data_IF_981361303829
#
_entry.id   IF_981361303829
#
_cell.length_a   1.000
_cell.length_b   1.000
_cell.length_c   1.000
_cell.angle_alpha   90.00
_cell.angle_beta   90.00
_cell.angle_gamma   90.00
#
_symmetry.space_group_name_H-M   'P 1'
#
loop_
_entity.id
_entity.type
_entity.pdbx_description
1 polymer ?
#
# COMPACT_ATOMS: atom_id res chain seq x y z
N UNK A 1 24.75 0.06 -8.05
CA UNK A 1 23.49 -0.61 -8.79
C UNK A 1 22.50 0.28 -9.05
N UNK A 2 22.05 0.91 -10.07
CA UNK A 2 21.06 1.83 -11.17
C UNK A 2 20.15 1.32 -11.42
N UNK A 3 18.99 1.78 -10.19
CA UNK A 3 17.71 0.55 -10.47
C UNK A 3 16.37 2.11 -10.55
N UNK A 4 15.32 1.21 -11.88
CA UNK A 4 14.61 2.10 -12.28
C UNK A 4 13.25 1.83 -11.56
N UNK A 5 12.40 2.75 -10.88
CA UNK A 5 11.35 2.50 -10.32
C UNK A 5 10.36 2.91 -11.27
N UNK A 6 9.31 1.93 -11.34
CA UNK A 6 7.98 2.32 -12.02
C UNK A 6 6.31 1.58 -11.31
N UNK A 7 6.37 3.10 -11.04
CA UNK A 7 4.78 3.59 -9.99
C UNK A 7 3.93 4.18 -10.14
N UNK A 8 2.34 4.27 -9.73
CA UNK A 8 1.35 5.41 -9.46
C UNK A 8 1.58 6.36 -8.30
N UNK A 9 2.23 7.30 -8.74
CA UNK A 9 2.78 8.19 -7.96
C UNK A 9 1.87 9.05 -6.81
N UNK A 10 0.78 8.27 -6.37
CA UNK A 10 -0.41 8.57 -5.76
C UNK A 10 -0.43 8.29 -4.14
N UNK A 11 -1.27 8.96 -3.17
CA UNK A 11 -1.16 8.54 -1.95
C UNK A 11 -1.95 6.78 -1.45
N UNK A 12 -2.03 6.11 -2.66
CA UNK A 12 -2.60 4.55 -2.63
C UNK A 12 -1.17 3.96 -2.37
N UNK A 13 -1.49 3.11 -1.21
CA UNK A 13 -0.73 1.98 -0.96
C UNK A 13 0.81 1.47 -1.53
N UNK A 14 0.18 1.35 -2.63
CA UNK A 14 1.37 0.83 -3.50
C UNK A 14 2.08 2.10 -4.07
N UNK A 15 1.79 3.14 -4.19
CA UNK A 15 2.78 4.43 -4.47
C UNK A 15 3.86 4.71 -3.41
N UNK A 16 3.09 4.72 -2.07
CA UNK A 16 3.54 4.90 -1.06
C UNK A 16 4.96 3.85 -0.92
N UNK A 17 4.11 2.69 -1.27
CA UNK A 17 5.66 1.36 -0.68
C UNK A 17 6.46 1.88 -1.86
N UNK A 18 6.33 2.16 -2.98
CA UNK A 18 7.36 2.24 -4.06
C UNK A 18 8.46 3.20 -3.86
N UNK A 19 7.73 4.44 -3.20
CA UNK A 19 8.56 5.32 -3.05
C UNK A 19 9.36 5.47 -1.64
N UNK A 20 8.56 4.94 -0.49
CA UNK A 20 9.69 3.68 0.63
C UNK A 20 10.71 3.04 0.54
N UNK A 21 10.68 2.25 -0.51
CA UNK A 21 11.49 1.26 -0.94
C UNK A 21 12.35 1.98 -1.72
N UNK A 22 12.33 2.96 -2.58
CA UNK A 22 12.80 3.83 -2.98
C UNK A 22 14.08 4.39 -2.07
N UNK A 23 13.42 5.36 -1.69
CA UNK A 23 13.80 5.79 -0.16
C UNK A 23 15.05 5.15 0.29
N UNK A 24 14.56 3.58 0.73
CA UNK A 24 15.66 3.02 1.55
C UNK A 24 16.60 2.20 0.71
N UNK A 25 16.08 2.01 -0.42
CA UNK A 25 17.27 1.69 -1.49
C UNK A 25 18.35 3.26 -1.45
N UNK A 26 17.96 4.06 -1.63
CA UNK A 26 18.83 5.68 -1.87
C UNK A 26 19.75 5.27 -0.58
N UNK A 27 19.04 5.75 0.69
CA UNK A 27 19.70 5.28 1.81
C UNK A 27 20.89 4.61 2.02
N UNK A 28 20.81 3.46 1.15
CA UNK A 28 21.69 2.21 1.17
C UNK A 28 23.08 2.09 0.00
N UNK A 29 22.72 3.69 -0.67
CA UNK A 29 23.92 3.97 -1.60
C UNK A 29 23.66 3.46 -2.83
N UNK A 30 22.25 2.85 -3.34
CA UNK A 30 21.70 2.68 -4.72
C UNK A 30 21.41 4.05 -5.53
N UNK A 31 21.56 4.05 -6.82
CA UNK A 31 21.19 5.40 -7.59
C UNK A 31 19.39 4.68 -8.02
N UNK A 32 18.76 5.53 -7.67
CA UNK A 32 17.48 5.78 -7.95
C UNK A 32 16.48 6.15 -8.39
N UNK A 33 16.12 5.95 -9.57
CA UNK A 33 15.45 6.31 -11.09
C UNK A 33 13.84 6.14 -10.90
N UNK A 34 13.34 7.02 -10.32
CA UNK A 34 11.94 7.39 -10.53
C UNK A 34 11.48 7.35 -11.95
N UNK A 35 10.35 6.81 -12.59
CA UNK A 35 10.10 7.45 -14.44
C UNK A 35 8.08 7.22 -14.41
N UNK A 36 7.33 8.20 -13.57
CA UNK A 36 6.59 8.56 -13.16
C UNK A 36 5.90 9.53 -13.92
N UNK A 37 4.57 10.20 -14.15
CA UNK A 37 4.07 11.53 -14.65
C UNK A 37 3.95 12.13 -13.85
N UNK A 38 4.23 11.95 -12.23
CA UNK A 38 4.05 12.89 -11.36
C UNK A 38 4.98 12.62 -10.60
N UNK A 39 5.86 13.47 -9.20
CA UNK A 39 6.76 13.44 -8.67
C UNK A 39 6.34 12.42 -7.72
N UNK A 40 6.51 11.19 -7.35
CA UNK A 40 6.01 10.49 -6.18
C UNK A 40 5.63 10.98 -4.83
N UNK A 41 4.46 10.91 -4.34
CA UNK A 41 4.26 11.32 -2.82
C UNK A 41 5.39 10.78 -1.94
N UNK A 42 5.53 11.86 -0.95
CA UNK A 42 6.33 11.68 0.21
C UNK A 42 7.72 11.76 -0.54
N UNK A 43 7.95 11.80 -1.44
CA UNK A 43 9.71 11.99 -1.92
C UNK A 43 10.14 13.79 -2.11
N UNK A 44 8.91 14.48 -1.65
CA UNK A 44 9.13 15.95 -1.18
C UNK A 44 9.71 16.39 0.06
N UNK A 45 9.36 15.00 0.95
CA UNK A 45 9.75 15.71 2.31
C UNK A 45 10.91 15.56 2.74
N UNK A 46 12.25 15.11 1.84
CA UNK A 46 13.82 15.41 2.17
C UNK A 46 14.45 15.50 0.16
N UNK A 47 15.48 15.95 0.95
CA UNK A 47 16.57 15.64 -0.15
C UNK A 47 17.25 13.97 -0.39
N UNK A 48 17.25 13.32 -1.70
CA UNK A 48 17.75 12.41 -1.90
C UNK A 48 18.86 12.36 -2.66
N UNK A 49 20.20 12.49 -2.39
CA UNK A 49 21.36 12.91 -3.44
C UNK A 49 21.46 11.80 -4.55
N UNK A 50 20.68 10.39 -4.24
CA UNK A 50 20.65 9.31 -5.04
C UNK A 50 19.40 8.91 -5.49
N UNK A 51 18.46 10.13 -5.55
CA UNK A 51 16.93 9.31 -6.20
C UNK A 51 16.92 10.76 -7.34
N UNK A 52 16.20 10.00 -8.47
CA UNK A 52 16.37 10.95 -10.13
C UNK A 52 14.91 10.78 -10.24
N UNK A 53 14.15 11.88 -10.70
CA UNK A 53 12.61 11.79 -11.18
C UNK A 53 12.85 12.28 -12.80
N UNK A 54 12.17 11.27 -13.07
CA UNK A 54 12.03 11.43 -14.49
C UNK A 54 10.86 11.59 -15.48
N UNK A 55 10.07 12.70 -15.37
CA UNK A 55 9.08 12.92 -15.68
C UNK A 55 8.06 11.93 -16.70
N UNK A 56 7.33 11.15 -16.95
CA UNK A 56 6.66 10.79 -18.16
C UNK A 56 5.50 11.70 -18.58
N UNK A 57 5.98 12.44 -19.90
CA UNK A 57 4.90 13.50 -20.52
C UNK A 57 4.47 12.68 -21.50
N UNK A 58 2.66 12.80 -21.72
CA UNK A 58 2.09 12.60 -22.48
C UNK A 58 1.53 13.70 -23.14
N UNK A 59 1.73 13.94 -24.53
CA UNK A 59 1.04 14.95 -25.44
C UNK A 59 -0.30 14.87 -25.81
N UNK A 60 -0.87 15.60 -25.78
CA UNK A 60 -2.28 15.85 -26.31
C UNK A 60 -2.29 15.83 -27.65
N UNK A 61 -3.08 15.27 -28.67
CA UNK A 61 -3.31 15.15 -30.00
C UNK A 61 -4.72 14.71 -30.17
N UNK A 62 -5.31 15.73 -31.01
CA UNK A 62 -6.72 15.82 -31.20
C UNK A 62 -7.15 14.36 -31.53
N UNK A 63 -6.20 13.91 -32.42
CA UNK A 63 -6.78 12.04 -32.89
C UNK A 63 -7.13 11.56 -31.58
N UNK A 64 -6.31 11.58 -30.41
CA UNK A 64 -5.74 10.77 -28.95
C UNK A 64 -7.20 10.96 -28.42
N UNK A 65 -8.45 10.52 -28.18
CA UNK A 65 -9.82 10.59 -27.68
C UNK A 65 -9.15 10.01 -26.10
N UNK A 66 -8.09 9.11 -25.81
CA UNK A 66 -8.16 8.41 -24.83
C UNK A 66 -6.11 8.81 -24.79
N UNK A 67 -5.46 9.15 -23.93
CA UNK A 67 -4.01 9.58 -23.89
C UNK A 67 -3.25 8.15 -24.29
N UNK A 68 -2.06 8.07 -24.95
CA UNK A 68 -1.36 6.62 -24.71
C UNK A 68 -0.09 6.93 -24.03
N UNK A 69 -0.55 6.85 -22.24
CA UNK A 69 -0.16 6.91 -21.21
C UNK A 69 1.12 5.40 -21.49
N UNK A 70 0.41 4.59 -21.90
CA UNK A 70 1.63 2.93 -22.01
C UNK A 70 2.82 3.14 -23.12
N UNK A 71 2.49 3.82 -23.91
CA UNK A 71 3.08 4.13 -25.20
C UNK A 71 4.23 5.08 -24.85
N UNK A 72 3.60 6.05 -23.98
CA UNK A 72 4.53 7.23 -23.21
C UNK A 72 5.42 7.22 -22.48
N UNK A 73 4.86 5.66 -21.66
CA UNK A 73 5.49 5.37 -20.76
C UNK A 73 6.94 4.36 -21.23
N UNK A 74 6.77 3.48 -22.29
CA UNK A 74 7.62 2.71 -22.40
C UNK A 74 8.72 3.77 -23.39
N UNK A 75 8.80 4.46 -23.88
CA UNK A 75 9.57 5.84 -25.09
C UNK A 75 10.23 6.62 -23.69
N UNK A 76 9.72 6.82 -22.41
CA UNK A 76 10.71 7.47 -21.29
C UNK A 76 11.13 6.16 -20.45
N UNK A 77 10.85 4.73 -20.84
CA UNK A 77 11.95 4.23 -20.04
C UNK A 77 12.90 3.87 -21.28
N UNK A 78 12.73 3.73 -22.57
CA UNK A 78 13.73 3.59 -22.89
C UNK A 78 14.74 4.59 -23.07
N UNK A 79 14.81 5.88 -23.01
CA UNK A 79 15.36 6.94 -22.65
C UNK A 79 16.61 6.72 -21.52
N UNK A 80 15.24 6.35 -20.33
CA UNK A 80 16.51 6.68 -18.97
C UNK A 80 17.05 5.59 -19.06
N UNK A 81 17.12 4.66 -19.24
CA UNK A 81 17.54 3.23 -19.51
C UNK A 81 19.03 3.06 -20.48
N UNK A 82 18.71 3.82 -21.33
CA UNK A 82 20.16 4.20 -22.27
C UNK A 82 20.77 5.43 -21.77
N UNK A 83 19.88 6.26 -21.22
CA UNK A 83 21.10 7.59 -20.65
C UNK A 83 21.52 7.55 -19.11
N UNK A 84 21.09 6.65 -18.64
CA UNK A 84 21.60 6.47 -17.25
C UNK A 84 22.24 5.36 -16.82
N UNK A 85 21.92 4.32 -18.10
CA UNK A 85 22.56 3.03 -17.76
C UNK A 85 21.98 1.89 -16.78
N UNK A 86 20.56 2.40 -16.52
CA UNK A 86 20.35 1.31 -15.53
C UNK A 86 20.47 -0.48 -15.59
N UNK A 87 20.62 -0.94 -14.61
CA UNK A 87 20.81 -2.28 -14.36
C UNK A 87 19.80 -3.36 -13.91
N UNK A 88 18.80 -2.63 -13.77
CA UNK A 88 17.01 -3.39 -13.58
C UNK A 88 15.94 -2.73 -13.55
N UNK A 89 14.74 -2.93 -14.44
CA UNK A 89 13.78 -2.02 -13.64
C UNK A 89 12.54 -2.92 -12.58
N UNK A 90 12.34 -2.01 -12.00
CA UNK A 90 11.14 -2.71 -10.59
C UNK A 90 10.00 -1.69 -11.10
N UNK A 91 8.76 -2.82 -11.22
CA UNK A 91 7.61 -2.30 -11.60
C UNK A 91 6.69 -3.04 -10.85
N UNK A 92 5.55 -1.59 -10.10
CA UNK A 92 4.56 -1.75 -9.44
C UNK A 92 3.62 -1.82 -10.39
N UNK A 93 2.46 -2.92 -10.06
CA UNK A 93 1.61 -3.55 -10.84
C UNK A 93 1.88 -4.19 -12.28
N UNK A 94 1.35 -5.14 -12.88
CA UNK A 94 1.27 -5.45 -14.44
C UNK A 94 1.12 -4.76 -15.69
N UNK A 95 -0.37 -4.08 -14.96
CA UNK A 95 -0.43 -2.88 -16.20
C UNK A 95 -0.94 -1.66 -15.57
N UNK A 96 -0.23 -0.50 -16.24
CA UNK A 96 0.52 -0.34 -17.67
C UNK A 96 2.01 -1.02 -17.63
N UNK A 97 2.41 -1.28 -15.95
CA UNK A 97 3.82 -0.64 -15.90
C UNK A 97 4.65 -1.72 -16.35
N UNK A 98 4.21 -3.24 -16.24
CA UNK A 98 5.03 -4.50 -16.87
C UNK A 98 5.15 -4.43 -18.46
N UNK A 99 3.66 -4.24 -18.87
CA UNK A 99 3.45 -4.06 -20.08
C UNK A 99 4.42 -3.38 -21.24
N UNK A 100 4.37 -1.80 -20.09
CA UNK A 100 5.04 -0.57 -20.96
C UNK A 100 6.86 -1.09 -20.96
N UNK A 101 7.02 -1.88 -20.17
CA UNK A 101 8.36 -2.26 -19.91
C UNK A 101 8.67 -3.40 -20.82
N UNK A 102 8.09 -4.19 -20.95
CA UNK A 102 8.09 -5.00 -21.97
C UNK A 102 8.45 -4.87 -23.45
N UNK A 103 7.30 -3.64 -23.64
CA UNK A 103 7.43 -2.61 -24.92
C UNK A 103 8.63 -2.13 -25.06
N UNK A 104 9.12 -1.50 -23.86
CA UNK A 104 10.16 -0.44 -24.03
C UNK A 104 11.68 -1.99 -24.16
N UNK A 105 11.67 -2.99 -23.66
CA UNK A 105 12.93 -3.96 -23.49
C UNK A 105 12.67 -4.34 -25.07
N UNK A 106 11.60 -4.38 -26.23
CA UNK A 106 11.45 -5.19 -27.45
C UNK A 106 12.51 -3.94 -27.84
N UNK A 107 12.30 -2.51 -27.90
CA UNK A 107 12.44 -1.59 -28.44
C UNK A 107 14.58 -1.89 -28.65
N UNK A 108 14.66 -1.66 -27.38
CA UNK A 108 15.97 -1.86 -26.63
C UNK A 108 17.03 -3.05 -27.66
N UNK A 109 16.17 -4.38 -27.45
CA UNK A 109 16.93 -5.11 -28.04
C UNK A 109 17.08 -5.44 -29.42
N UNK A 110 16.69 -4.37 -30.41
CA UNK A 110 16.46 -4.01 -31.87
C UNK A 110 18.20 -3.04 -31.77
N UNK A 111 18.37 -2.01 -30.33
CA UNK A 111 19.84 -1.56 -30.52
C UNK A 111 20.80 -2.35 -30.30
N UNK A 112 20.28 -3.36 -29.64
CA UNK A 112 21.97 -4.40 -28.87
C UNK A 112 21.82 -4.35 -27.80
N UNK A 113 20.85 -4.06 -26.82
CA UNK A 113 21.27 -3.41 -25.65
C UNK A 113 19.65 -4.28 -24.68
N UNK A 114 19.61 -4.73 -23.60
CA UNK A 114 18.48 -5.56 -22.94
C UNK A 114 19.05 -5.16 -21.35
N UNK A 115 17.38 -5.06 -20.67
CA UNK A 115 17.42 -5.48 -19.31
C UNK A 115 16.60 -6.21 -18.79
N UNK A 116 17.08 -6.69 -17.49
CA UNK A 116 16.07 -7.30 -16.55
C UNK A 116 14.51 -6.39 -15.84
N UNK A 117 13.83 -6.76 -16.08
CA UNK A 117 13.14 -6.12 -14.88
C UNK A 117 11.55 -7.04 -13.72
N UNK A 118 11.74 -6.74 -13.00
CA UNK A 118 10.86 -7.41 -11.57
C UNK A 118 9.31 -6.84 -11.46
N UNK A 119 8.26 -7.37 -11.46
CA UNK A 119 7.31 -6.86 -11.23
C UNK A 119 6.63 -7.61 -9.87
N UNK A 120 5.77 -6.52 -8.97
CA UNK A 120 5.22 -6.32 -7.84
C UNK A 120 3.86 -5.98 -8.24
N UNK A 121 2.89 -7.31 -7.82
CA UNK A 121 1.61 -6.98 -7.88
C UNK A 121 1.01 -6.27 -6.35
N UNK A 122 0.33 -5.62 -6.39
CA UNK A 122 -0.51 -4.81 -5.77
C UNK A 122 -1.88 -5.28 -5.29
N UNK A 123 -2.67 -5.70 -5.73
CA UNK A 123 -3.94 -6.41 -6.06
C UNK A 123 -5.08 -5.77 -6.98
N UNK A 124 -4.80 -4.46 -6.69
CA UNK A 124 -5.83 -3.90 -7.86
C UNK A 124 -5.89 -4.51 -8.88
N UNK A 125 -4.49 -5.01 -9.33
CA UNK A 125 -4.27 -5.51 -11.10
C UNK A 125 -4.45 -6.52 -11.01
N UNK A 126 -4.93 -6.95 -9.75
CA UNK A 126 -4.88 -8.97 -9.80
C UNK A 126 -6.61 -8.74 -9.60
N UNK A 127 -7.12 -8.16 -8.52
CA UNK A 127 -8.31 -8.85 -7.95
C UNK A 127 -9.49 -7.97 -8.45
N UNK A 128 -9.30 -6.58 -9.16
CA UNK A 128 -10.10 -6.03 -9.41
C UNK A 128 -10.44 -5.79 -10.81
N UNK A 129 -8.95 -4.88 -11.88
CA UNK A 129 -8.88 -4.42 -13.23
C UNK A 129 -8.43 -5.80 -13.87
N UNK A 130 -7.66 -6.65 -13.36
CA UNK A 130 -6.80 -7.90 -13.95
C UNK A 130 -7.96 -9.19 -14.35
N UNK A 131 -9.44 -9.30 -13.45
CA UNK A 131 -10.47 -10.27 -13.87
C UNK A 131 -11.28 -9.38 -14.41
N UNK A 132 -11.17 -8.78 -15.11
CA UNK A 132 -12.05 -7.95 -16.69
C UNK A 132 -11.47 -8.97 -17.64
N UNK A 133 -12.27 -9.53 -18.21
CA UNK A 133 -12.04 -10.02 -19.98
C UNK A 133 -11.24 -9.31 -20.62
N UNK A 134 -11.25 -7.75 -20.55
CA UNK A 134 -10.64 -7.13 -21.24
C UNK A 134 -9.32 -6.65 -21.36
N UNK A 135 -8.51 -6.62 -20.06
CA UNK A 135 -7.42 -6.83 -19.46
C UNK A 135 -6.80 -8.25 -19.12
N UNK A 136 -7.51 -9.05 -18.75
CA UNK A 136 -6.81 -10.45 -18.50
C UNK A 136 -5.79 -10.90 -19.46
N UNK A 137 -5.75 -11.20 -21.00
CA UNK A 137 -5.24 -11.63 -21.51
C UNK A 137 -3.60 -10.83 -21.37
N UNK A 138 -3.40 -9.01 -21.22
CA UNK A 138 -2.47 -8.17 -21.16
C UNK A 138 -1.81 -8.38 -19.74
N UNK A 139 -2.79 -8.77 -18.56
CA UNK A 139 -2.47 -8.84 -17.19
C UNK A 139 -1.43 -10.48 -16.91
N UNK A 140 -2.16 -11.28 -17.84
CA UNK A 140 -1.63 -12.74 -17.91
C UNK A 140 -0.26 -12.58 -18.45
N UNK A 141 0.13 -12.06 -19.77
CA UNK A 141 1.26 -11.50 -20.49
C UNK A 141 2.12 -10.97 -19.45
N UNK A 142 1.93 -10.14 -19.12
CA UNK A 142 2.82 -8.95 -18.90
C UNK A 142 3.33 -9.58 -16.94
N UNK A 143 2.95 -10.50 -16.65
CA UNK A 143 3.33 -11.19 -15.40
C UNK A 143 4.15 -12.44 -15.88
N UNK A 144 3.96 -13.21 -17.05
CA UNK A 144 4.66 -14.11 -17.23
C UNK A 144 6.02 -13.55 -18.34
N UNK A 145 6.13 -12.36 -18.77
CA UNK A 145 6.90 -11.89 -19.19
C UNK A 145 7.92 -10.95 -18.46
N UNK A 146 7.63 -10.64 -17.18
CA UNK A 146 8.25 -10.65 -16.02
C UNK A 146 9.96 -11.54 -15.39
N UNK A 147 11.00 -10.83 -15.63
CA UNK A 147 12.35 -11.79 -15.14
C UNK A 147 12.11 -12.18 -13.40
N UNK A 148 11.24 -11.71 -13.07
CA UNK A 148 11.14 -12.19 -11.44
C UNK A 148 9.94 -10.87 -10.66
N UNK A 149 8.96 -12.36 -10.27
CA UNK A 149 7.30 -11.64 -10.00
C UNK A 149 7.05 -11.41 -8.30
N UNK A 150 7.20 -10.49 -7.47
CA UNK A 150 6.72 -10.26 -6.11
C UNK A 150 5.35 -10.21 -5.92
N UNK A 151 4.57 -10.52 -5.11
CA UNK A 151 3.52 -10.38 -4.17
C UNK A 151 3.58 -9.59 -2.62
N UNK A 152 2.76 -8.75 -2.50
CA UNK A 152 2.65 -8.33 -1.10
C UNK A 152 2.14 -8.92 0.02
N UNK A 153 1.54 -10.04 -0.25
CA UNK A 153 1.11 -11.27 0.70
C UNK A 153 0.99 -12.62 0.42
N UNK A 154 0.76 -13.34 0.89
CA UNK A 154 0.63 -14.82 0.09
C UNK A 154 -1.04 -15.02 -0.33
N UNK A 155 -1.57 -14.41 0.75
CA UNK A 155 -2.98 -14.57 0.18
C UNK A 155 -2.76 -13.96 -1.43
N UNK A 156 -2.66 -12.63 -1.87
CA UNK A 156 -2.36 -11.96 -3.26
C UNK A 156 -1.83 -12.76 -4.13
N UNK A 157 -0.76 -13.57 -3.64
CA UNK A 157 0.40 -15.17 -4.30
C UNK A 157 -1.08 -16.40 -4.56
N UNK A 158 -1.62 -16.15 -3.76
CA UNK A 158 -2.67 -17.66 -4.21
C UNK A 158 -3.87 -17.09 -5.54
N UNK A 159 -4.02 -15.91 -4.65
CA UNK A 159 -5.39 -15.37 -5.77
C UNK A 159 -4.91 -14.72 -6.69
N UNK A 160 -3.87 -14.64 -7.21
CA UNK A 160 -3.24 -14.47 -8.76
C UNK A 160 -2.73 -16.04 -9.67
N UNK A 161 -2.51 -17.00 -8.84
CA UNK A 161 -2.70 -18.11 -9.35
C UNK A 161 -3.56 -18.87 -9.74
N UNK A 162 -4.82 -18.82 -8.60
CA UNK A 162 -6.76 -18.67 -8.94
C UNK A 162 -7.01 -18.16 -10.22
N UNK A 163 -6.63 -17.01 -10.24
CA UNK A 163 -6.65 -15.84 -11.40
C UNK A 163 -6.68 -16.04 -13.02
N UNK A 164 -5.16 -16.23 -12.99
CA UNK A 164 -4.23 -16.29 -13.98
C UNK A 164 -3.65 -17.47 -14.29
N UNK A 165 -3.07 -17.83 -15.30
CA UNK A 165 -2.30 -18.78 -15.86
C UNK A 165 -0.96 -17.86 -15.60
N UNK A 166 -0.33 -18.94 -14.62
CA UNK A 166 0.92 -18.03 -14.60
C UNK A 166 1.91 -19.39 -14.12
N UNK A 167 2.71 -18.95 -14.94
CA UNK A 167 3.92 -20.34 -15.48
C UNK A 167 5.86 -19.84 -14.45
N UNK A 168 5.21 -18.69 -13.83
CA UNK A 168 6.89 -18.46 -12.85
C UNK A 168 6.22 -18.65 -11.97
N UNK A 169 7.08 -18.60 -10.70
CA UNK A 169 7.45 -18.48 -9.17
C UNK A 169 7.10 -17.31 -8.92
N UNK A 170 5.83 -17.02 -7.90
CA UNK A 170 5.47 -15.46 -7.35
C UNK A 170 6.60 -15.74 -5.98
N UNK A 171 7.67 -15.00 -5.38
CA UNK A 171 8.08 -14.28 -4.02
C UNK A 171 7.06 -13.15 -3.39
N UNK A 172 6.87 -13.86 -2.22
CA UNK A 172 5.94 -13.54 -0.99
C UNK A 172 7.37 -12.63 -0.47
N UNK A 173 7.02 -11.08 -0.67
CA UNK A 173 7.84 -10.10 -0.14
C UNK A 173 6.59 -8.67 0.88
N UNK A 174 6.26 -8.82 1.85
CA UNK A 174 5.42 -7.86 2.39
C UNK A 174 5.71 -6.10 2.01
N UNK A 175 5.17 -6.22 2.26
CA UNK A 175 4.76 -4.47 2.38
C UNK A 175 5.44 -4.23 3.98
N UNK A 176 5.90 -2.97 4.27
CA UNK A 176 7.01 -2.66 5.49
C UNK A 176 6.89 -1.49 6.15
N UNK A 177 7.59 -1.01 6.95
CA UNK A 177 6.89 -0.16 7.86
C UNK A 177 8.21 0.58 8.20
N UNK A 178 8.42 1.78 8.18
CA UNK A 178 9.69 2.32 8.83
C UNK A 178 9.06 3.17 10.50
N UNK A 179 9.45 2.07 11.46
CA UNK A 179 9.34 2.39 12.56
C UNK A 179 9.78 3.94 13.26
N UNK A 180 10.91 4.59 12.74
CA UNK A 180 11.49 5.77 12.89
C UNK A 180 10.16 6.97 12.41
N UNK A 181 9.67 6.89 11.82
CA UNK A 181 8.82 7.82 11.05
C UNK A 181 6.92 7.30 11.71
N UNK A 182 6.60 5.56 12.03
CA UNK A 182 5.29 5.49 12.88
C UNK A 182 6.10 5.10 14.20
N UNK A 183 5.78 6.11 15.14
CA UNK A 183 5.65 5.68 16.57
C UNK A 183 5.04 6.28 17.09
N UNK A 184 4.71 5.51 18.75
CA UNK A 184 3.73 6.24 19.43
C UNK A 184 4.65 7.43 20.02
N UNK A 185 4.30 8.60 19.70
CA UNK A 185 5.07 9.70 20.17
C UNK A 185 4.01 10.78 21.24
N UNK A 186 4.76 11.33 22.36
CA UNK A 186 3.98 11.48 23.05
C UNK A 186 3.18 12.96 22.94
N UNK A 187 1.95 13.26 22.97
CA UNK A 187 1.06 14.28 22.32
C UNK A 187 0.16 14.60 22.38
N UNK A 188 -0.16 14.34 24.26
CA UNK A 188 -1.04 14.87 24.89
C UNK A 188 -1.78 16.00 24.08
N UNK A 189 -1.10 16.77 24.38
CA UNK A 189 -1.76 18.36 23.79
C UNK A 189 -2.42 18.00 22.82
N UNK A 190 -2.39 17.50 21.52
CA UNK A 190 -3.00 16.81 20.58
C UNK A 190 -4.38 15.87 20.60
N UNK A 191 -4.27 14.89 21.75
CA UNK A 191 -5.12 14.29 22.25
C UNK A 191 -6.35 14.97 22.78
N UNK A 192 -6.47 16.05 23.48
CA UNK A 192 -6.63 16.91 24.38
C UNK A 192 -7.63 17.68 23.74
N UNK A 193 -6.75 18.54 22.33
CA UNK A 193 -7.75 19.23 21.69
C UNK A 193 -8.96 18.60 21.01
N UNK A 194 -8.30 16.79 20.79
CA UNK A 194 -9.87 16.26 19.61
C UNK A 194 -10.90 15.72 20.69
N UNK A 195 -10.18 15.00 21.92
CA UNK A 195 -10.58 14.30 22.51
C UNK A 195 -10.59 15.15 24.17
N UNK A 196 -11.27 16.08 24.60
CA UNK A 196 -11.12 16.96 25.54
C UNK A 196 -11.89 16.13 26.98
N UNK A 197 -12.73 15.53 26.95
CA UNK A 197 -12.86 14.76 28.17
C UNK A 197 -12.78 13.69 28.25
N UNK A 198 -11.05 13.04 27.33
CA UNK A 198 -10.36 11.95 28.13
C UNK A 198 -11.19 10.57 26.97
N UNK A 199 -11.98 11.02 25.70
CA UNK A 199 -13.00 9.89 25.19
C UNK A 199 -11.65 9.27 24.77
N UNK A 200 -11.77 8.21 23.91
CA UNK A 200 -11.07 6.93 23.04
C UNK A 200 -10.93 7.31 21.72
N UNK A 201 -9.91 7.63 21.19
CA UNK A 201 -9.62 7.98 19.89
C UNK A 201 -9.82 6.55 18.93
N UNK A 202 -10.67 6.54 17.84
CA UNK A 202 -10.96 5.27 16.89
C UNK A 202 -10.50 6.43 15.21
N UNK A 203 -9.47 4.98 14.46
CA UNK A 203 -9.22 5.83 13.04
C UNK A 203 -9.63 5.06 12.78
N UNK A 204 -9.68 5.48 11.06
CA UNK A 204 -9.88 4.70 9.80
C UNK A 204 -9.11 5.82 8.89
N UNK A 205 -8.36 4.75 7.91
CA UNK A 205 -7.27 5.14 7.04
C UNK A 205 -7.69 4.37 5.93
N UNK A 206 -8.08 5.07 4.55
CA UNK A 206 -8.32 4.46 3.72
C UNK A 206 -8.82 5.96 2.25
N UNK A 207 -8.55 5.47 0.51
CA UNK A 207 -9.19 6.13 -0.27
C UNK A 207 -10.59 5.79 -0.40
N UNK A 208 -11.30 5.34 0.83
CA UNK A 208 -12.87 5.67 0.80
C UNK A 208 -13.64 4.95 -0.57
N UNK A 209 -13.16 3.90 -1.20
CA UNK A 209 -13.34 2.70 -2.02
C UNK A 209 -14.90 2.04 -1.48
N UNK A 210 -15.81 1.97 -2.28
CA UNK A 210 -16.93 0.61 -1.81
C UNK A 210 -15.94 -0.69 -1.11
N UNK A 211 -15.25 -1.25 -1.80
CA UNK A 211 -14.52 -1.90 -1.23
C UNK A 211 -13.60 -1.56 0.12
N UNK A 212 -13.33 -0.67 0.82
CA UNK A 212 -13.40 0.15 2.12
C UNK A 212 -14.14 -0.50 3.34
N UNK A 213 -15.70 0.00 2.55
CA UNK A 213 -17.15 -0.52 3.37
C UNK A 213 -16.99 0.82 4.50
N UNK A 214 -16.30 1.99 4.21
CA UNK A 214 -16.01 3.68 5.17
C UNK A 214 -17.54 3.45 6.00
N UNK A 215 -19.27 2.82 5.48
CA UNK A 215 -19.87 3.05 6.10
C UNK A 215 -20.16 1.93 7.32
N UNK A 216 -19.13 1.48 7.35
CA UNK A 216 -19.47 0.39 8.36
C UNK A 216 -18.54 0.36 9.52
N UNK A 217 -17.66 1.59 8.88
CA UNK A 217 -16.71 2.30 9.89
C UNK A 217 -17.79 3.21 10.79
N UNK A 218 -18.98 3.68 10.22
CA UNK A 218 -19.44 4.59 10.99
C UNK A 218 -20.40 4.52 11.94
N UNK A 219 -20.70 2.66 11.41
CA UNK A 219 -21.69 1.65 12.17
C UNK A 219 -21.27 1.33 13.22
N UNK A 220 -19.92 0.85 13.27
CA UNK A 220 -19.10 -0.03 14.47
C UNK A 220 -18.84 1.17 15.63
N UNK A 221 -18.26 2.65 14.83
CA UNK A 221 -18.45 3.82 15.91
C UNK A 221 -19.44 3.90 16.49
N UNK A 222 -20.62 4.02 15.82
CA UNK A 222 -22.23 4.62 16.74
C UNK A 222 -22.09 3.14 17.92
N UNK A 223 -22.23 2.15 17.29
CA UNK A 223 -22.37 0.90 18.69
C UNK A 223 -21.16 1.37 19.76
N UNK A 224 -19.89 1.30 19.41
CA UNK A 224 -19.17 1.82 20.46
C UNK A 224 -19.33 2.85 21.12
N UNK A 225 -19.32 3.88 20.47
CA UNK A 225 -19.98 5.12 21.59
C UNK A 225 -21.25 5.32 22.18
N UNK A 226 -22.01 4.14 22.58
CA UNK A 226 -23.14 4.09 22.96
C UNK A 226 -22.13 3.71 24.63
N UNK A 227 -21.28 2.97 24.67
CA UNK A 227 -20.99 2.21 25.86
C UNK A 227 -19.83 2.70 26.16
N UNK A 228 -18.37 3.57 25.58
CA UNK A 228 -17.63 4.20 25.53
C UNK A 228 -17.44 5.28 25.22
N UNK A 229 -17.10 6.34 25.80
CA UNK A 229 -16.91 7.74 25.03
C UNK A 229 -15.66 7.53 24.47
N UNK A 230 -16.32 8.58 22.91
CA UNK A 230 -15.38 8.23 21.80
C UNK A 230 -15.30 9.04 21.16
N UNK A 231 -14.64 9.08 20.04
CA UNK A 231 -14.34 9.95 19.22
C UNK A 231 -13.67 9.09 17.72
N UNK A 232 -14.61 9.83 16.45
CA UNK A 232 -14.07 8.90 15.12
C UNK A 232 -13.16 9.81 14.53
N UNK A 233 -11.89 9.21 13.84
CA UNK A 233 -10.96 10.37 13.07
C UNK A 233 -11.32 9.45 11.46
N UNK A 234 -11.68 9.93 10.54
CA UNK A 234 -11.85 9.49 8.89
C UNK A 234 -10.67 9.99 8.00
N UNK A 235 -9.78 9.22 8.07
CA UNK A 235 -8.44 9.88 7.65
C UNK A 235 -8.30 9.39 5.85
N UNK A 236 -8.75 10.34 4.52
CA UNK A 236 -8.43 9.90 3.25
C UNK A 236 -9.98 10.77 2.58
N UNK A 237 -9.82 10.12 1.24
CA UNK A 237 -10.81 11.12 0.47
C UNK A 237 -10.88 9.66 -0.69
N UNK A 238 -12.40 10.00 -1.26
CA UNK A 238 -12.68 8.69 -1.88
C UNK A 238 -14.21 9.35 -2.73
N UNK A 239 -14.62 8.07 -3.56
CA UNK A 239 -15.85 8.61 -4.23
C UNK A 239 -17.22 8.15 -2.58
N UNK A 240 -17.14 7.13 -1.84
CA UNK A 240 -17.82 6.82 -0.74
C UNK A 240 -17.95 8.16 0.61
N UNK A 241 -17.17 8.95 0.09
CA UNK A 241 -17.02 9.90 1.42
C UNK A 241 -18.48 10.64 1.59
N UNK A 242 -19.12 11.05 0.96
CA UNK A 242 -20.33 11.61 1.00
C UNK A 242 -21.18 10.85 1.70
N UNK A 243 -21.09 9.66 1.25
CA UNK A 243 -22.13 8.75 2.04
C UNK A 243 -22.06 8.67 3.50
N UNK A 244 -20.71 8.38 4.08
CA UNK A 244 -20.54 8.16 5.37
C UNK A 244 -20.82 9.23 6.24
N UNK A 245 -20.45 10.96 5.57
CA UNK A 245 -20.92 11.82 6.24
C UNK A 245 -22.22 11.73 6.11
N UNK A 246 -23.20 11.42 5.05
CA UNK A 246 -24.35 11.70 5.17
C UNK A 246 -25.28 10.52 6.19
N UNK A 247 -24.33 9.16 6.66
CA UNK A 247 -24.94 8.53 7.26
C UNK A 247 -24.18 8.77 9.13
N UNK A 248 -23.29 9.38 8.99
CA UNK A 248 -22.43 10.05 10.45
C UNK A 248 -23.55 11.17 10.86
N UNK A 249 -24.23 11.86 9.92
CA UNK A 249 -25.41 13.09 10.60
C UNK A 249 -26.43 12.45 10.82
N UNK A 250 -27.44 11.49 9.99
CA UNK A 250 -28.49 11.05 9.89
C UNK A 250 -28.67 9.79 11.58
N UNK A 251 -27.26 9.74 12.02
CA UNK A 251 -27.09 8.33 13.16
C UNK A 251 -26.78 9.72 14.41
N UNK A 252 -26.61 11.29 14.05
CA UNK A 252 -26.49 12.06 15.34
C UNK A 252 -24.90 12.18 15.59
N UNK A 253 -24.06 11.47 14.79
CA UNK A 253 -22.60 11.16 15.51
C UNK A 253 -22.14 12.43 14.71
N UNK A 254 -22.31 13.54 14.15
CA UNK A 254 -21.40 14.56 13.08
C UNK A 254 -20.60 15.31 14.06
N UNK A 255 -20.59 15.54 15.57
CA UNK A 255 -19.81 16.26 16.19
C UNK A 255 -18.73 14.87 16.76
N UNK A 256 -18.44 13.99 16.33
CA UNK A 256 -17.84 12.79 17.23
C UNK A 256 -17.04 12.18 16.19
N UNK A 257 -17.06 12.51 14.81
CA UNK A 257 -16.79 12.00 13.71
C UNK A 257 -16.08 13.22 13.13
N UNK A 258 -15.03 13.46 12.71
CA UNK A 258 -14.23 14.44 12.10
C UNK A 258 -13.73 13.76 10.26
N UNK A 259 -13.98 13.88 9.87
CA UNK A 259 -13.45 13.25 8.24
C UNK A 259 -12.25 14.77 7.77
N UNK A 260 -11.22 14.14 7.67
CA UNK A 260 -10.00 14.80 7.69
C UNK A 260 -9.15 15.05 6.35
N UNK A 261 -9.85 14.66 5.32
CA UNK A 261 -9.54 14.36 3.84
C UNK A 261 -8.12 13.67 3.93
N UNK A 262 -7.26 13.92 3.15
CA UNK A 262 -5.73 13.38 2.67
C UNK A 262 -5.11 14.06 3.54
N UNK A 263 -4.10 13.40 4.16
CA UNK A 263 -3.05 13.74 4.86
C UNK A 263 -1.72 13.42 4.63
N UNK A 264 -0.22 14.63 4.59
CA UNK A 264 1.03 13.66 4.60
C UNK A 264 1.12 12.97 6.05
N UNK A 265 0.90 13.78 6.54
CA UNK A 265 1.78 13.53 8.37
C UNK A 265 0.66 12.30 9.19
N UNK A 266 0.16 11.69 8.18
CA UNK A 266 -0.74 10.76 9.10
C UNK A 266 0.47 10.14 10.38
N UNK A 267 1.46 9.89 10.42
CA UNK A 267 1.92 8.79 11.63
C UNK A 267 1.39 9.85 13.01
N UNK A 268 1.51 11.59 13.27
CA UNK A 268 0.71 12.35 14.53
C UNK A 268 -0.32 12.01 14.85
N UNK A 269 -0.97 11.54 13.41
CA UNK A 269 -2.63 11.29 13.77
C UNK A 269 -2.74 9.58 14.68
N UNK A 270 -2.11 9.35 13.53
CA UNK A 270 -2.04 7.21 14.47
C UNK A 270 -1.45 7.52 15.67
N UNK A 271 -0.20 8.21 15.74
CA UNK A 271 -0.09 8.07 17.64
C UNK A 271 -1.00 8.66 18.57
N UNK A 272 -1.80 9.19 18.35
CA UNK A 272 -2.94 9.52 19.70
C UNK A 272 -4.17 8.73 19.29
N UNK A 273 -3.60 7.58 18.62
CA UNK A 273 -5.33 6.75 18.40
C UNK A 273 -5.01 5.39 19.21
N UNK A 274 -6.32 5.16 19.38
CA UNK A 274 -6.42 4.67 20.36
C UNK A 274 -7.23 2.70 19.89
N UNK A 275 -7.54 3.00 18.77
CA UNK A 275 -8.12 1.70 17.77
C UNK A 275 -8.02 1.92 16.47
N UNK A 276 -7.95 1.29 15.63
CA UNK A 276 -7.80 1.44 14.24
C UNK A 276 -9.36 0.21 13.66
N UNK A 277 -9.86 1.04 12.97
CA UNK A 277 -11.28 0.12 12.17
C UNK A 277 -10.89 -0.08 10.81
N UNK A 278 -11.09 -1.24 9.97
CA UNK A 278 -10.58 -1.76 8.37
C UNK A 278 -11.76 -2.46 8.18
N UNK A 279 -12.72 -2.23 8.14
CA UNK A 279 -13.84 -3.63 7.49
C UNK A 279 -14.01 -3.77 5.74
N UNK A 280 -12.34 -3.32 5.60
CA UNK A 280 -12.27 -3.82 4.33
C UNK A 280 -12.93 -5.09 3.75
N UNK A 281 -13.54 -5.13 2.51
CA UNK A 281 -14.06 -6.32 1.76
C UNK A 281 -13.14 -7.32 0.48
N UNK A 282 -11.97 -6.47 0.67
CA UNK A 282 -10.91 -6.59 -0.26
C UNK A 282 -9.71 -6.24 0.28
N UNK A 283 -8.59 -6.87 0.53
CA UNK A 283 -7.48 -5.90 1.29
C UNK A 283 -6.15 -6.42 0.80
N UNK A 284 -5.02 -6.22 0.12
CA UNK A 284 -4.46 -6.95 -0.29
C UNK A 284 -3.11 -7.49 0.76
N UNK A 285 -2.80 -6.29 1.63
CA UNK A 285 -1.75 -6.22 3.02
C UNK A 285 -2.44 -5.58 3.67
N UNK A 286 -3.13 -4.63 3.76
CA UNK A 286 -3.07 -3.81 5.04
C UNK A 286 -2.39 -2.62 5.41
N UNK A 287 -1.80 -2.07 4.68
CA UNK A 287 -0.14 -1.31 4.89
C UNK A 287 -0.78 -0.03 5.62
N UNK A 288 -2.06 0.49 5.52
CA UNK A 288 -2.09 1.60 6.62
C UNK A 288 -2.79 1.12 7.77
N UNK A 289 -3.06 -0.25 8.04
CA UNK A 289 -3.31 -0.82 9.70
C UNK A 289 -1.84 -1.17 9.91
N UNK A 290 -0.75 -1.51 9.33
CA UNK A 290 0.48 -1.55 9.66
C UNK A 290 1.33 -0.58 9.97
N UNK A 291 1.03 0.84 9.47
CA UNK A 291 1.42 1.96 9.42
C UNK A 291 0.29 2.28 11.22
N UNK A 292 -0.24 2.11 11.83
CA UNK A 292 -0.85 2.13 12.87
C UNK A 292 -0.42 1.02 13.89
N UNK A 293 -0.54 0.04 13.20
CA UNK A 293 -0.21 -1.25 14.83
C UNK A 293 1.59 -0.23 15.32
N UNK A 294 2.25 0.11 13.89
CA UNK A 294 3.69 0.79 14.32
C UNK A 294 3.33 1.82 15.14
N UNK A 295 2.40 2.52 15.53
CA UNK A 295 1.85 3.44 16.34
C UNK A 295 1.31 3.10 17.71
N UNK A 296 1.32 1.60 17.52
CA UNK A 296 0.85 1.19 18.43
C UNK A 296 -0.73 1.03 18.90
N UNK A 297 -1.50 1.28 17.75
CA UNK A 297 -2.85 1.28 17.24
C UNK A 297 -3.07 -0.24 17.24
N UNK A 298 -3.85 -1.17 18.22
CA UNK A 298 -4.97 -2.22 18.02
C UNK A 298 -5.92 -1.86 16.63
N UNK A 299 -5.63 -3.35 16.40
CA UNK A 299 -6.56 -3.61 14.60
C UNK A 299 -8.07 -4.07 15.04
N UNK A 300 -9.13 -3.58 14.89
CA UNK A 300 -10.20 -4.31 14.55
C UNK A 300 -10.27 -3.98 12.48
N UNK A 301 -10.25 -5.74 12.26
CA UNK A 301 -10.63 -5.95 10.94
C UNK A 301 -11.59 -6.79 10.48
N UNK A 302 -11.81 -6.94 9.31
CA UNK A 302 -12.44 -8.06 8.33
C UNK A 302 -10.88 -9.67 8.39
N UNK A 303 -11.50 -10.80 8.60
CA UNK A 303 -10.66 -11.60 7.76
C UNK A 303 -10.32 -11.46 6.35
N UNK A 304 -10.06 -10.70 5.74
CA UNK A 304 -10.12 -10.41 4.16
C UNK A 304 -8.55 -10.36 3.49
N UNK A 305 -8.72 -11.29 2.74
CA UNK A 305 -7.54 -11.20 1.82
C UNK A 305 -6.29 -11.44 2.88
N UNK A 306 -4.76 -10.09 2.90
CA UNK A 306 -4.02 -10.23 3.36
C UNK A 306 -4.24 -9.43 4.87
N UNK A 307 -5.10 -9.22 5.18
CA UNK A 307 -5.12 -8.80 6.60
C UNK A 307 -5.14 -9.66 7.97
N UNK A 308 -5.20 -11.23 7.85
CA UNK A 308 -4.29 -12.17 8.56
C UNK A 308 -2.92 -12.48 8.69
N UNK A 309 -2.01 -11.64 7.95
CA UNK A 309 -1.16 -12.23 7.62
C UNK A 309 -0.25 -10.61 8.51
N UNK A 310 -1.05 -9.89 8.43
CA UNK A 310 -0.53 -8.71 10.00
C UNK A 310 -1.62 -8.83 10.96
N UNK A 311 -2.80 -9.02 11.24
CA UNK A 311 -3.58 -8.93 12.17
C UNK A 311 -3.22 -10.42 13.23
N UNK A 312 -3.19 -10.55 14.08
CA UNK A 312 -3.01 -11.55 14.80
C UNK A 312 -4.42 -11.69 16.15
N UNK A 313 -5.49 -12.20 15.90
CA UNK A 313 -6.59 -12.17 16.55
C UNK A 313 -6.18 -12.53 17.89
N UNK A 314 -6.89 -11.87 18.31
CA UNK A 314 -7.39 -11.95 20.44
C UNK A 314 -5.86 -11.21 20.45
N UNK A 315 -5.09 -11.12 19.74
CA UNK A 315 -3.82 -10.42 20.44
C UNK A 315 -2.99 -9.30 20.03
N UNK A 316 -3.25 -8.94 18.60
CA UNK A 316 -2.99 -7.34 17.71
C UNK A 316 -4.11 -6.90 17.94
N UNK A 317 -5.39 -7.12 18.13
CA UNK A 317 -6.38 -6.59 17.70
C UNK A 317 -8.01 -8.20 17.94
N UNK A 318 -8.52 -7.50 16.72
CA UNK A 318 -9.31 -8.83 16.02
C UNK A 318 -9.94 -9.05 15.04
N UNK A 319 -10.42 -9.85 14.63
CA UNK A 319 -11.04 -10.29 13.30
C UNK A 319 -12.26 -10.47 12.82
N UNK A 320 -12.99 -9.93 11.87
CA UNK A 320 -14.49 -10.73 11.75
C UNK A 320 -14.72 -10.35 10.41
N UNK A 321 -16.04 -11.19 10.51
CA UNK A 321 -16.54 -12.00 8.59
C UNK A 321 -16.54 -10.35 7.98
N UNK A 322 -16.78 -10.15 6.93
CA UNK A 322 -17.16 -8.87 6.09
C UNK A 322 -18.82 -8.87 6.33
N UNK A 323 -19.32 -6.89 6.89
CA UNK A 323 -19.90 -7.06 7.11
C UNK A 323 -20.35 -7.32 8.63
N UNK A 324 -19.83 -8.14 9.57
CA UNK A 324 -19.97 -8.51 10.92
C UNK A 324 -19.75 -7.22 11.86
N UNK A 325 -20.81 -6.34 11.80
CA UNK A 325 -20.63 -5.06 12.68
C UNK A 325 -20.63 -5.20 13.76
N UNK A 326 -21.80 -6.70 14.37
CA UNK A 326 -22.05 -6.58 15.59
C UNK A 326 -20.63 -7.54 15.93
N UNK A 327 -20.10 -8.21 15.58
CA UNK A 327 -18.58 -8.78 15.67
C UNK A 327 -17.65 -7.58 16.23
N UNK A 328 -17.08 -7.05 14.89
CA UNK A 328 -16.73 -5.46 14.98
C UNK A 328 -16.97 -4.77 16.54
N UNK A 329 -18.01 -4.36 16.53
CA UNK A 329 -18.33 -3.23 17.39
C UNK A 329 -17.82 -3.94 19.14
N UNK A 330 -18.54 -5.22 19.24
CA UNK A 330 -18.36 -6.09 20.55
C UNK A 330 -16.60 -6.14 20.72
N UNK A 331 -15.80 -6.42 19.84
CA UNK A 331 -14.96 -6.37 20.14
C UNK A 331 -14.12 -4.94 20.43
N UNK A 332 -14.70 -4.53 19.61
CA UNK A 332 -14.06 -2.64 19.95
C UNK A 332 -13.66 -2.32 21.33
N UNK A 333 -15.18 -2.52 21.83
CA UNK A 333 -15.52 -1.91 23.27
C UNK A 333 -14.61 -3.27 24.41
N UNK A 334 -14.67 -4.61 24.26
CA UNK A 334 -13.84 -5.32 24.42
C UNK A 334 -12.86 -4.98 24.64
N UNK A 335 -11.84 -4.17 23.88
CA UNK A 335 -10.19 -3.57 23.73
C UNK A 335 -10.81 -2.14 25.03
N UNK A 336 -11.31 -1.38 24.22
CA UNK A 336 -11.77 0.33 24.82
C UNK A 336 -12.17 0.24 26.39
N UNK A 337 -12.94 -1.00 26.84
CA UNK A 337 -13.44 -0.37 28.22
C UNK A 337 -12.70 -0.67 29.33
N UNK A 338 -11.24 -1.52 29.15
CA UNK A 338 -10.69 -1.41 30.11
C UNK A 338 -8.71 -1.09 29.65
N UNK A 339 -8.20 -0.26 30.43
CA UNK A 339 -6.84 0.45 30.07
C UNK A 339 -5.63 -0.67 30.32
N UNK A 340 -5.97 -1.37 30.80
CA UNK A 340 -4.34 -2.79 31.04
C UNK A 340 -4.95 -3.68 29.56
N UNK A 341 -6.09 -3.87 29.48
CA UNK A 341 -6.24 -4.51 28.43
C UNK A 341 -5.75 -3.77 26.82
N UNK A 342 -6.17 -2.37 26.83
CA UNK A 342 -5.67 -1.68 25.77
C UNK A 342 -4.25 -1.79 25.60
N UNK A 343 -3.63 -1.01 26.63
CA UNK A 343 -2.00 -1.73 27.12
C UNK A 343 -1.43 -2.59 26.49
N UNK A 344 -2.13 -3.67 26.78
CA UNK A 344 -1.71 -5.19 26.40
C UNK A 344 -1.55 -5.23 24.56
N UNK A 345 -3.02 -4.98 24.16
CA UNK A 345 -2.97 -5.36 22.54
C UNK A 345 -2.15 -4.05 21.95
N UNK A 346 -2.30 -2.69 22.76
CA UNK A 346 -1.04 -1.74 21.97
C UNK A 346 -0.06 -2.65 22.12
N UNK A 347 0.59 -2.30 22.87
CA UNK A 347 2.04 -4.07 22.96
C UNK A 347 1.99 -4.70 21.94
N UNK A 348 1.02 -5.92 21.87
CA UNK A 348 1.37 -6.17 20.78
C UNK A 348 0.85 -6.23 19.62
N UNK A 349 0.37 -5.38 19.42
CA UNK A 349 0.28 -4.89 17.68
C UNK A 349 1.97 -4.04 17.33
N UNK A 350 2.30 -3.28 18.44
CA UNK A 350 3.66 -2.73 17.47
C UNK A 350 4.58 -3.71 17.99
N UNK A 351 4.93 -4.73 18.92
CA UNK A 351 5.97 -5.39 18.78
C UNK A 351 5.06 -6.73 17.10
N UNK A 352 4.27 -6.99 16.47
CA UNK A 352 3.88 -7.33 15.00
C UNK A 352 4.14 -6.20 14.01
N UNK A 353 3.78 -5.61 14.29
CA UNK A 353 4.51 -3.86 13.54
C UNK A 353 6.08 -4.19 12.81
N UNK A 354 6.58 -4.65 13.93
CA UNK A 354 8.20 -4.43 14.17
C UNK A 354 8.78 -5.95 13.21
N UNK A 355 7.98 -6.87 12.97
CA UNK A 355 8.30 -8.08 12.02
C UNK A 355 8.47 -7.46 10.58
N UNK A 356 7.85 -6.60 10.36
CA UNK A 356 7.96 -5.69 8.48
C UNK A 356 8.45 -4.31 8.98
N UNK A 357 9.17 -4.59 9.59
CA UNK A 357 10.11 -3.24 9.76
C UNK A 357 10.90 -3.04 8.29
N UNK A 358 10.90 -2.15 7.73
CA UNK A 358 11.91 -2.11 6.50
C UNK A 358 13.13 -2.35 6.43
N UNK A 359 13.85 -2.81 7.35
CA UNK A 359 15.19 -2.86 7.97
C UNK A 359 15.51 -4.85 7.40
N UNK A 360 14.40 -5.71 7.41
CA UNK A 360 13.76 -6.82 7.44
C UNK A 360 13.58 -7.48 6.03
N UNK A 361 12.83 -6.58 5.44
CA UNK A 361 12.41 -6.45 4.39
C UNK A 361 13.16 -5.68 3.04
N UNK A 362 13.51 -4.56 3.41
CA UNK A 362 14.84 -4.22 2.19
C UNK A 362 15.93 -5.21 1.53
N UNK A 363 16.59 -6.05 2.51
CA UNK A 363 17.20 -6.94 1.89
C UNK A 363 16.80 -8.10 0.98
N UNK A 364 15.50 -8.37 1.07
CA UNK A 364 14.53 -9.40 0.70
C UNK A 364 14.75 -8.51 -0.95
N UNK A 365 14.55 -7.59 -1.10
CA UNK A 365 14.53 -6.80 -2.72
C UNK A 365 15.70 -7.03 -3.24
N UNK A 366 17.24 -6.26 -2.07
CA UNK A 366 18.22 -6.28 -2.53
C UNK A 366 18.88 -7.91 -3.15
N UNK A 367 18.89 -8.83 -2.74
CA UNK A 367 18.87 -10.15 -2.79
C UNK A 367 18.19 -10.48 -4.17
N UNK A 368 16.51 -10.45 -4.06
CA UNK A 368 16.22 -10.49 -5.51
C UNK A 368 16.66 -9.72 -6.64
N UNK A 369 16.86 -8.30 -6.48
CA UNK A 369 17.69 -7.74 -8.07
C UNK A 369 19.16 -8.25 -7.82
N UNK A 370 20.16 -8.81 -6.78
CA UNK A 370 21.26 -9.56 -7.62
C UNK A 370 21.15 -10.81 -7.80
N UNK A 371 20.16 -11.40 -7.64
CA UNK A 371 19.59 -12.76 -8.58
C UNK A 371 19.27 -12.80 -9.53
N UNK A 372 18.09 -11.56 -9.82
CA UNK A 372 17.56 -11.35 -11.46
C UNK A 372 18.82 -10.76 -12.24
N UNK A 373 20.04 -10.12 -11.81
CA UNK A 373 20.70 -9.25 -12.63
C UNK A 373 21.71 -10.42 -12.93
N UNK A 374 22.07 -11.16 -12.03
CA UNK A 374 23.30 -12.33 -12.00
C UNK A 374 22.51 -13.56 -13.17
N UNK A 375 21.13 -13.71 -12.80
CA UNK A 375 20.77 -15.29 -13.82
C UNK A 375 20.20 -14.22 -15.18
N UNK A 376 19.74 -13.28 -15.13
CA UNK A 376 19.66 -12.48 -16.87
C UNK A 376 21.33 -12.33 -17.67
N UNK A 377 22.39 -11.56 -16.97
CA UNK A 377 23.69 -11.91 -17.35
C UNK A 377 24.00 -12.95 -18.04
N UNK A 378 23.72 -14.33 -17.25
CA UNK A 378 23.97 -15.36 -17.19
C UNK A 378 22.95 -16.22 -18.40
N UNK A 379 22.28 -15.65 -18.99
CA UNK A 379 21.04 -16.39 -19.75
C UNK A 379 20.34 -17.61 -19.12
N UNK A 380 20.37 -17.36 -17.70
CA UNK A 380 19.64 -18.13 -16.88
C UNK A 380 17.96 -17.82 -16.86
N UNK A 381 17.07 -18.49 -16.83
CA UNK A 381 15.81 -18.19 -15.55
C UNK A 381 16.26 -18.06 -14.15
N UNK A 382 15.69 -16.98 -13.94
CA UNK A 382 15.97 -17.35 -11.83
C UNK A 382 15.06 -18.15 -11.40
N UNK A 383 16.49 -18.78 -10.48
CA UNK A 383 15.98 -20.14 -9.75
C UNK A 383 14.67 -19.78 -8.61
N UNK A 384 13.75 -20.08 -9.10
CA UNK A 384 12.67 -20.23 -7.79
C UNK A 384 12.95 -20.98 -6.65
#
# INVERSE_FOLDING_TARGET
MKIGIVCYPTFGGSGVLATELGIALSDKGYEVHFITYEQPVRLNQSFHPNIYFHEVKVPTYPLFDFPPYETALASAMVNVIVNQNLDILHLHYAIPHASAAYFARQILKKTGRDIPFITTLHGTDITLVGKDPTYEPVVTFSINESDAITAVSENLKAETFHSFKIEKEIHVIPNFVDIKRFFQADKDHFKQMLAPEGERILVHVSNFRSVKRVQDVIKVFDKVKQVVPAKLLMIGDGPDRQMAEDLARTLGLYNDVRFLGKQEQISEILSIADLFILPSETESFGLSALEGMACSVPLISTNAGGLPEINVDGETGFMSNVGDIESMSRNAIYILSDEDRLQNFKKAAINQARKFEKQHVIPRYERLYCEVIAAYKAGKAVAG
#
